data_IF_547556094832
#
_entry.id   IF_547556094832
#
_cell.length_a   1.000
_cell.length_b   1.000
_cell.length_c   1.000
_cell.angle_alpha   90.00
_cell.angle_beta   90.00
_cell.angle_gamma   90.00
#
_symmetry.space_group_name_H-M   'P 1'
#
loop_
_entity.id
_entity.type
_entity.pdbx_description
1 polymer ?
#
# COMPACT_ATOMS: atom_id res chain seq x y z
N UNK A 1 27.05 -32.93 4.82
CA UNK A 1 26.28 -34.17 3.92
C UNK A 1 25.24 -33.32 3.41
N UNK A 2 24.84 -33.51 2.01
CA UNK A 2 23.99 -32.97 1.23
C UNK A 2 23.78 -30.98 1.51
N UNK A 3 24.52 -30.92 0.33
CA UNK A 3 24.18 -29.44 -0.49
C UNK A 3 22.87 -29.46 -0.99
N UNK A 4 22.10 -28.19 -0.91
CA UNK A 4 21.21 -27.88 -2.26
C UNK A 4 21.16 -26.11 -1.98
N UNK A 5 21.75 -25.88 -3.95
CA UNK A 5 22.11 -24.68 -3.91
C UNK A 5 21.24 -23.65 -4.52
N UNK A 6 21.29 -22.44 -3.93
CA UNK A 6 20.37 -21.45 -4.32
C UNK A 6 20.85 -20.90 -6.03
N UNK A 7 19.69 -21.60 -6.68
CA UNK A 7 19.60 -20.71 -8.33
C UNK A 7 19.02 -19.51 -8.32
N UNK A 8 20.06 -18.70 -8.53
CA UNK A 8 19.21 -17.18 -9.13
C UNK A 8 18.51 -17.26 -10.31
N UNK A 9 17.30 -16.85 -9.97
CA UNK A 9 16.16 -16.80 -10.46
C UNK A 9 16.92 -15.43 -12.18
N UNK A 10 17.22 -15.71 -12.98
CA UNK A 10 17.52 -14.85 -14.07
C UNK A 10 15.57 -14.42 -15.13
N UNK A 11 15.82 -13.15 -15.22
CA UNK A 11 14.42 -12.30 -15.65
C UNK A 11 14.80 -12.52 -17.01
N UNK A 12 15.67 -13.34 -18.08
CA UNK A 12 15.30 -13.62 -19.38
C UNK A 12 14.97 -14.51 -19.77
N UNK A 13 13.28 -15.37 -19.97
CA UNK A 13 13.02 -15.94 -21.18
C UNK A 13 11.48 -15.83 -21.02
N UNK A 14 10.97 -14.82 -21.38
CA UNK A 14 9.46 -15.13 -21.82
C UNK A 14 8.83 -14.34 -23.17
N UNK A 15 10.04 -14.45 -23.99
CA UNK A 15 9.79 -14.16 -25.56
C UNK A 15 10.04 -15.68 -26.59
N UNK A 16 9.07 -16.33 -25.92
CA UNK A 16 9.66 -17.00 -27.40
C UNK A 16 8.28 -18.56 -27.93
N UNK A 17 8.02 -18.63 -28.96
CA UNK A 17 6.66 -19.41 -28.96
C UNK A 17 5.79 -18.93 -29.35
N UNK A 18 5.23 -18.28 -29.61
CA UNK A 18 3.68 -17.98 -30.66
C UNK A 18 3.97 -18.05 -32.24
N UNK A 19 4.02 -19.22 -32.00
CA UNK A 19 3.95 -19.46 -33.67
C UNK A 19 2.64 -19.06 -34.01
N UNK A 20 2.06 -18.25 -34.49
CA UNK A 20 0.86 -17.85 -34.97
C UNK A 20 0.74 -18.86 -36.36
N UNK A 21 0.30 -20.54 -36.06
CA UNK A 21 -0.77 -20.85 -36.35
C UNK A 21 -1.81 -20.28 -36.89
N UNK A 22 -1.64 -20.33 -38.00
CA UNK A 22 -3.27 -19.88 -39.08
C UNK A 22 -4.27 -21.23 -38.66
N UNK A 23 -4.91 -20.59 -37.44
CA UNK A 23 -6.24 -21.71 -37.01
C UNK A 23 -7.09 -20.13 -38.09
N UNK A 24 -7.33 -20.92 -38.41
CA UNK A 24 -8.58 -20.18 -39.12
C UNK A 24 -9.59 -19.99 -38.23
N UNK A 25 -9.65 -18.73 -37.59
CA UNK A 25 -10.84 -18.28 -37.34
C UNK A 25 -11.73 -18.18 -38.29
N UNK A 26 -12.83 -18.44 -38.47
CA UNK A 26 -13.94 -18.47 -39.47
C UNK A 26 -14.48 -17.10 -39.38
N UNK A 27 -14.03 -16.09 -39.77
CA UNK A 27 -15.04 -14.66 -40.15
C UNK A 27 -15.33 -15.45 -41.83
N UNK A 28 -16.51 -14.59 -41.59
CA UNK A 28 -17.37 -14.45 -42.98
C UNK A 28 -16.52 -14.20 -44.15
N UNK A 29 -15.89 -14.97 -45.27
CA UNK A 29 -14.98 -14.96 -45.72
C UNK A 29 -15.90 -14.10 -47.18
N UNK A 30 -15.95 -13.23 -47.41
CA UNK A 30 -16.63 -12.08 -48.66
C UNK A 30 -15.56 -13.01 -50.15
N UNK A 31 -16.88 -12.41 -51.00
CA UNK A 31 -16.48 -13.20 -52.28
C UNK A 31 -15.47 -12.05 -53.03
N UNK A 32 -14.53 -10.92 -52.20
CA UNK A 32 -13.76 -10.21 -52.70
C UNK A 32 -12.38 -10.19 -51.81
N UNK A 33 -12.28 -10.93 -50.91
CA UNK A 33 -10.97 -11.27 -50.13
C UNK A 33 -9.93 -12.28 -50.95
N UNK A 34 -9.43 -11.25 -52.35
CA UNK A 34 -8.26 -11.68 -52.67
C UNK A 34 -7.05 -10.83 -53.05
N UNK A 35 -6.18 -10.85 -52.56
CA UNK A 35 -4.83 -10.35 -53.16
C UNK A 35 -5.00 -9.96 -54.12
N UNK A 36 -5.00 -8.26 -54.92
CA UNK A 36 -3.97 -8.41 -56.41
C UNK A 36 -3.07 -8.77 -56.35
N UNK A 37 -2.46 -9.26 -57.76
CA UNK A 37 -1.19 -9.28 -58.16
C UNK A 37 0.20 -8.22 -57.63
N UNK A 38 -0.17 -7.45 -57.30
CA UNK A 38 1.00 -5.90 -56.91
C UNK A 38 1.13 -6.58 -55.46
N UNK A 39 0.14 -6.38 -54.67
CA UNK A 39 0.42 -6.26 -52.99
C UNK A 39 0.66 -7.83 -52.59
N UNK A 40 0.23 -8.90 -53.61
CA UNK A 40 0.64 -9.96 -53.31
C UNK A 40 1.83 -10.51 -52.88
N UNK A 41 2.13 -9.99 -54.39
CA UNK A 41 4.15 -10.26 -54.65
C UNK A 41 4.69 -9.54 -53.43
N UNK A 42 4.15 -8.29 -53.29
CA UNK A 42 5.33 -7.88 -52.39
C UNK A 42 4.97 -7.97 -50.44
N UNK A 43 3.82 -8.29 -50.40
CA UNK A 43 3.39 -8.93 -48.99
C UNK A 43 3.89 -10.59 -49.11
N UNK A 44 4.68 -11.20 -50.09
CA UNK A 44 5.27 -12.43 -49.97
C UNK A 44 6.54 -12.63 -50.09
N UNK A 45 7.44 -11.32 -50.26
CA UNK A 45 8.12 -10.79 -49.95
C UNK A 45 8.64 -10.12 -48.43
N UNK A 46 7.75 -9.56 -48.25
CA UNK A 46 7.74 -8.85 -46.85
C UNK A 46 7.70 -10.31 -45.85
N UNK A 47 6.42 -11.19 -46.41
CA UNK A 47 7.18 -12.66 -45.11
C UNK A 47 8.34 -13.42 -45.27
N UNK A 48 8.36 -13.06 -46.52
CA UNK A 48 10.31 -14.41 -46.51
C UNK A 48 10.77 -12.92 -46.05
N UNK A 49 11.33 -11.92 -46.16
CA UNK A 49 12.35 -11.50 -44.95
C UNK A 49 11.86 -11.35 -43.95
N UNK A 50 11.21 -10.90 -43.47
CA UNK A 50 10.23 -11.38 -41.57
C UNK A 50 10.96 -12.86 -41.50
N UNK A 51 10.66 -13.37 -42.39
CA UNK A 51 11.14 -15.02 -42.03
C UNK A 51 12.69 -15.29 -41.48
N UNK A 52 13.64 -14.12 -42.34
CA UNK A 52 14.80 -14.23 -42.39
C UNK A 52 15.00 -13.27 -41.54
N UNK A 53 14.02 -12.64 -40.53
CA UNK A 53 14.66 -11.51 -39.41
C UNK A 53 15.32 -10.35 -40.06
N UNK A 54 15.27 -10.35 -41.25
CA UNK A 54 15.69 -8.82 -42.43
C UNK A 54 14.31 -8.04 -42.11
N UNK A 55 13.61 -7.23 -41.05
CA UNK A 55 13.21 -6.54 -40.49
C UNK A 55 13.16 -5.25 -41.81
N UNK A 56 14.04 -4.31 -42.05
CA UNK A 56 13.92 -3.42 -42.75
C UNK A 56 13.48 -3.71 -44.33
N UNK A 57 14.07 -4.90 -44.89
CA UNK A 57 13.45 -5.94 -46.19
C UNK A 57 12.28 -5.62 -46.07
N UNK A 58 11.82 -6.63 -45.20
CA UNK A 58 10.60 -7.03 -44.97
C UNK A 58 9.56 -5.81 -44.44
N UNK A 59 9.95 -4.27 -43.99
CA UNK A 59 9.52 -2.98 -43.65
C UNK A 59 8.80 -2.22 -45.07
N UNK A 60 10.10 -2.51 -46.04
CA UNK A 60 10.23 -1.88 -47.33
C UNK A 60 9.28 -2.75 -48.39
N UNK A 61 9.31 -4.02 -48.45
CA UNK A 61 8.23 -4.45 -49.18
C UNK A 61 6.80 -4.44 -48.87
N UNK A 62 6.43 -4.48 -47.43
CA UNK A 62 5.11 -3.96 -46.74
C UNK A 62 4.74 -2.13 -47.26
N UNK A 63 5.56 -1.16 -47.51
CA UNK A 63 5.55 0.30 -47.28
C UNK A 63 5.22 -0.07 -49.20
N UNK A 64 6.19 -0.86 -50.11
CA UNK A 64 5.87 -1.14 -51.94
C UNK A 64 4.15 -1.42 -51.73
N UNK A 65 4.18 -2.23 -51.12
CA UNK A 65 2.63 -3.25 -51.02
C UNK A 65 1.22 -2.10 -50.27
N UNK A 66 1.70 -1.06 -49.52
CA UNK A 66 1.38 0.19 -48.89
C UNK A 66 0.90 1.17 -50.32
N UNK A 67 1.75 1.39 -50.83
CA UNK A 67 2.01 2.65 -51.87
C UNK A 67 1.22 2.12 -53.48
N UNK A 68 0.56 1.02 -53.46
CA UNK A 68 -0.83 0.50 -53.98
C UNK A 68 -1.81 1.78 -54.25
N UNK A 69 -2.18 1.97 -55.58
CA UNK A 69 -3.11 2.69 -55.53
C UNK A 69 -4.53 1.43 -55.88
N UNK A 70 -5.87 2.30 -55.35
CA UNK A 70 -6.58 1.33 -55.64
C UNK A 70 -7.10 0.01 -54.92
N UNK A 71 -6.31 -0.25 -53.37
CA UNK A 71 -6.35 -1.00 -52.95
C UNK A 71 -7.90 -1.44 -52.37
N UNK A 72 -8.15 -2.70 -52.60
CA UNK A 72 -9.51 -3.13 -51.68
C UNK A 72 -9.19 -3.35 -50.36
N UNK A 73 -10.35 -3.06 -49.29
CA UNK A 73 -10.39 -3.07 -47.92
C UNK A 73 -9.90 -4.43 -47.70
N UNK A 74 -9.90 -5.25 -48.21
CA UNK A 74 -9.21 -6.55 -47.72
C UNK A 74 -7.56 -6.58 -47.95
N UNK A 75 -7.05 -5.59 -49.10
CA UNK A 75 -5.69 -6.32 -49.17
C UNK A 75 -4.69 -4.93 -48.04
N UNK A 76 -5.98 -3.49 -48.08
CA UNK A 76 -5.06 -2.45 -46.56
C UNK A 76 -5.49 -3.18 -45.65
N UNK A 77 -6.44 -4.27 -44.79
CA UNK A 77 -6.41 -5.24 -44.21
C UNK A 77 -5.20 -6.29 -43.67
N UNK A 78 -5.15 -6.54 -44.99
CA UNK A 78 -3.73 -7.70 -44.95
C UNK A 78 -2.26 -6.94 -44.65
N UNK A 79 -2.00 -5.97 -45.31
CA UNK A 79 -0.91 -5.00 -45.51
C UNK A 79 -0.92 -4.36 -43.85
N UNK A 80 -1.65 -4.04 -43.61
CA UNK A 80 -1.86 -3.75 -41.70
C UNK A 80 -1.56 -4.92 -40.86
N UNK A 81 -1.96 -5.72 -41.43
CA UNK A 81 -1.48 -7.36 -40.74
C UNK A 81 -0.11 -7.50 -40.62
N UNK A 82 0.45 -7.08 -41.91
CA UNK A 82 2.22 -7.45 -42.24
C UNK A 82 2.63 -6.31 -41.55
N UNK A 83 1.97 -5.06 -41.55
CA UNK A 83 3.32 -4.33 -41.02
C UNK A 83 3.34 -4.43 -39.66
N UNK A 84 1.91 -5.08 -39.21
CA UNK A 84 1.60 -4.73 -37.65
C UNK A 84 3.11 -6.12 -37.24
N UNK A 85 2.98 -7.33 -37.56
CA UNK A 85 3.68 -8.61 -37.54
C UNK A 85 5.80 -8.11 -37.52
N UNK A 86 5.50 -7.40 -38.67
CA UNK A 86 7.14 -6.92 -38.36
C UNK A 86 7.55 -5.83 -37.73
N UNK A 87 6.52 -4.43 -37.53
CA UNK A 87 6.64 -3.66 -36.42
C UNK A 87 6.77 -3.88 -35.00
N UNK A 88 6.30 -5.19 -34.79
CA UNK A 88 6.03 -5.56 -33.12
C UNK A 88 7.81 -6.54 -32.79
N UNK A 89 7.93 -7.12 -34.24
CA UNK A 89 8.65 -8.43 -33.93
C UNK A 89 10.34 -7.54 -33.99
N UNK A 90 10.57 -6.17 -35.03
CA UNK A 90 11.76 -4.84 -34.90
C UNK A 90 11.28 -4.33 -33.86
N UNK A 91 10.47 -4.29 -32.73
CA UNK A 91 10.78 -3.57 -31.86
C UNK A 91 10.38 -1.94 -32.32
N UNK A 92 9.68 -1.69 -33.60
CA UNK A 92 9.49 -0.42 -33.82
C UNK A 92 8.29 -0.29 -33.87
N UNK A 93 8.02 0.30 -32.56
CA UNK A 93 6.33 0.89 -32.04
C UNK A 93 5.77 1.92 -32.65
N UNK A 94 6.38 2.51 -33.61
CA UNK A 94 5.13 3.76 -33.93
C UNK A 94 5.12 3.16 -35.36
N UNK A 95 5.44 1.96 -35.79
CA UNK A 95 4.89 1.71 -36.88
C UNK A 95 3.59 0.26 -36.48
N UNK A 96 4.05 -0.30 -35.31
CA UNK A 96 3.11 -1.53 -34.37
C UNK A 96 1.82 -0.66 -34.24
N UNK A 97 2.11 0.79 -33.66
CA UNK A 97 0.81 1.09 -32.87
C UNK A 97 -0.09 1.64 -34.20
N UNK A 98 0.71 2.67 -35.10
CA UNK A 98 -0.22 2.92 -36.60
C UNK A 98 -1.08 2.00 -37.37
N UNK A 99 -0.36 0.05 -37.32
CA UNK A 99 -1.11 -0.61 -38.02
C UNK A 99 -1.75 -1.42 -37.14
N UNK A 100 -1.93 -1.14 -35.85
CA UNK A 100 -2.90 -1.62 -34.82
C UNK A 100 -4.28 -1.01 -34.99
N UNK A 101 -3.96 0.87 -35.17
CA UNK A 101 -5.60 1.46 -35.14
C UNK A 101 -6.02 1.26 -36.30
N UNK A 102 -5.18 0.98 -37.66
CA UNK A 102 -6.12 0.28 -38.97
C UNK A 102 -6.79 -0.61 -38.64
N UNK A 103 -5.92 -2.32 -37.65
CA UNK A 103 -6.63 -3.19 -37.77
C UNK A 103 -7.33 -3.20 -36.40
N UNK A 104 -7.95 -2.22 -35.20
CA UNK A 104 -9.04 -1.95 -34.93
C UNK A 104 -9.80 -1.11 -34.93
N UNK A 105 -9.75 -0.19 -36.07
CA UNK A 105 -10.92 0.47 -36.75
C UNK A 105 -11.58 -0.46 -37.88
N UNK A 106 -11.10 -1.66 -38.43
CA UNK A 106 -11.35 -2.54 -39.08
C UNK A 106 -12.35 -3.06 -38.94
N UNK A 107 -13.68 -3.17 -39.37
CA UNK A 107 -15.12 -4.43 -39.50
C UNK A 107 -14.74 -5.69 -39.36
N UNK A 108 -13.22 -5.94 -40.01
CA UNK A 108 -13.12 -7.50 -40.33
C UNK A 108 -12.37 -8.09 -38.76
N UNK A 109 -11.98 -7.21 -37.97
CA UNK A 109 -11.11 -7.62 -37.03
C UNK A 109 -12.17 -8.41 -35.86
N UNK A 110 -11.99 -9.40 -35.16
CA UNK A 110 -13.07 -9.58 -33.97
C UNK A 110 -12.92 -8.55 -32.91
N UNK A 111 -14.20 -8.37 -32.27
CA UNK A 111 -13.82 -7.64 -30.69
C UNK A 111 -12.46 -8.47 -30.16
N UNK A 112 -12.41 -9.53 -29.90
CA UNK A 112 -11.31 -10.34 -28.82
C UNK A 112 -9.89 -9.78 -29.25
N UNK A 113 -10.01 -10.05 -30.51
CA UNK A 113 -8.60 -9.58 -31.15
C UNK A 113 -8.22 -8.44 -31.25
N UNK A 114 -9.16 -7.44 -31.55
CA UNK A 114 -8.78 -5.76 -30.90
C UNK A 114 -8.67 -5.52 -29.55
N UNK A 115 -8.99 -6.11 -28.61
CA UNK A 115 -8.77 -6.35 -27.08
C UNK A 115 -7.18 -6.33 -27.15
N UNK A 116 -6.99 -7.48 -27.75
CA UNK A 116 -5.24 -8.32 -27.51
C UNK A 116 -4.88 -7.14 -28.45
N UNK A 117 -5.32 -6.49 -29.55
CA UNK A 117 -4.22 -5.41 -30.21
C UNK A 117 -4.21 -3.88 -28.99
N UNK A 118 -4.93 -3.60 -28.61
CA UNK A 118 -5.45 -2.72 -27.49
C UNK A 118 -4.16 -2.76 -26.06
N UNK A 119 -4.06 -4.18 -26.04
CA UNK A 119 -3.13 -4.57 -24.77
C UNK A 119 -1.42 -4.43 -25.59
N UNK A 120 -1.62 -5.11 -26.94
CA UNK A 120 -0.39 -4.79 -27.17
C UNK A 120 0.13 -3.50 -27.88
N UNK A 121 -0.38 -3.00 -28.18
CA UNK A 121 -0.07 -0.96 -28.48
C UNK A 121 0.19 -0.39 -27.20
N UNK A 122 -0.29 -0.85 -25.91
CA UNK A 122 -0.24 0.23 -24.44
C UNK A 122 1.20 -0.65 -24.39
N UNK A 123 1.47 -2.24 -24.09
CA UNK A 123 2.85 -2.20 -23.73
C UNK A 123 4.01 -2.18 -24.31
N UNK A 124 3.69 -1.92 -25.57
CA UNK A 124 4.91 -2.10 -26.50
C UNK A 124 5.11 -0.02 -26.10
N UNK A 125 3.74 0.70 -26.17
CA UNK A 125 4.41 2.16 -26.17
C UNK A 125 4.82 2.46 -24.72
N UNK A 126 4.35 1.75 -23.63
CA UNK A 126 4.62 1.52 -22.33
C UNK A 126 6.30 1.23 -22.16
N UNK A 127 6.77 0.35 -22.68
CA UNK A 127 8.37 -0.73 -23.09
C UNK A 127 8.96 0.55 -23.51
N UNK A 128 8.68 0.92 -24.42
CA UNK A 128 9.80 2.16 -25.40
C UNK A 128 9.34 3.62 -24.49
N UNK A 129 9.08 3.33 -23.27
CA UNK A 129 8.79 4.61 -22.41
C UNK A 129 7.99 6.11 -23.09
N UNK A 130 7.00 5.47 -24.19
CA UNK A 130 6.10 6.48 -24.47
C UNK A 130 4.95 6.58 -23.63
N UNK A 131 4.83 7.00 -22.51
CA UNK A 131 3.44 6.72 -21.48
C UNK A 131 2.58 7.66 -21.93
N UNK A 132 2.55 8.84 -22.57
CA UNK A 132 1.60 8.95 -22.96
C UNK A 132 0.78 8.78 -24.31
N UNK A 133 2.11 7.71 -25.36
CA UNK A 133 1.02 6.72 -26.12
C UNK A 133 0.35 5.58 -25.51
N UNK A 134 0.85 5.01 -24.57
CA UNK A 134 0.17 3.89 -23.81
C UNK A 134 -1.44 4.22 -23.13
N UNK A 135 -1.30 5.20 -22.44
CA UNK A 135 -2.65 5.54 -21.77
C UNK A 135 -3.98 5.25 -22.96
N UNK A 136 -4.03 5.95 -24.07
CA UNK A 136 -5.17 5.48 -25.07
C UNK A 136 -6.07 4.45 -25.22
N UNK A 137 -4.93 3.54 -25.28
CA UNK A 137 -5.25 2.58 -25.82
C UNK A 137 -5.29 1.26 -24.59
N UNK A 138 -4.73 1.80 -23.22
CA UNK A 138 -4.60 1.25 -21.69
C UNK A 138 -6.56 1.72 -21.42
N UNK A 139 -6.79 3.07 -21.34
CA UNK A 139 -8.32 3.31 -21.56
C UNK A 139 -9.21 2.59 -22.09
N UNK A 140 -9.14 2.79 -23.19
CA UNK A 140 -9.50 1.91 -24.21
C UNK A 140 -10.01 0.73 -24.16
N UNK A 141 -9.00 -0.12 -23.09
CA UNK A 141 -8.97 -1.54 -23.22
C UNK A 141 -10.35 -1.70 -22.19
N UNK A 142 -10.01 -0.76 -20.92
CA UNK A 142 -10.70 -1.10 -19.69
C UNK A 142 -11.85 -0.56 -19.57
N UNK A 143 -12.33 0.46 -20.35
CA UNK A 143 -13.80 0.72 -21.05
C UNK A 143 -14.32 -0.21 -21.92
N UNK A 144 -13.77 -0.77 -22.84
CA UNK A 144 -14.43 -1.51 -23.60
C UNK A 144 -14.63 -3.95 -23.39
N UNK A 145 -13.40 -3.62 -22.70
CA UNK A 145 -13.16 -4.99 -22.43
C UNK A 145 -13.26 -5.31 -20.99
N UNK A 146 -12.96 -3.76 -19.64
CA UNK A 146 -13.50 -4.13 -19.06
C UNK A 146 -12.24 -4.26 -17.71
N UNK A 147 -12.27 -4.54 -15.99
CA UNK A 147 -11.13 -4.66 -15.50
C UNK A 147 -10.22 -5.47 -16.02
N UNK A 148 -8.61 -5.26 -16.50
CA UNK A 148 -7.76 -6.33 -16.05
C UNK A 148 -6.38 -5.59 -15.30
N UNK A 149 -6.28 -6.44 -13.97
CA UNK A 149 -5.18 -5.84 -13.37
C UNK A 149 -3.63 -5.55 -13.66
N UNK A 150 -3.34 -5.81 -14.70
CA UNK A 150 -2.11 -5.40 -15.36
C UNK A 150 -2.55 -4.07 -16.12
N UNK A 151 -3.29 -3.66 -16.96
CA UNK A 151 -3.93 -2.82 -17.58
C UNK A 151 -4.04 -1.99 -16.55
N UNK A 152 -4.88 -2.10 -15.46
CA UNK A 152 -5.15 -0.94 -14.36
C UNK A 152 -3.63 -0.71 -13.78
N UNK A 153 -2.63 -1.13 -13.42
CA UNK A 153 -1.52 -0.82 -12.95
C UNK A 153 -0.70 -0.28 -13.74
N UNK A 154 -0.64 -0.61 -15.50
CA UNK A 154 0.29 0.14 -15.99
C UNK A 154 -0.75 1.30 -16.88
N UNK A 155 -1.79 1.45 -16.30
CA UNK A 155 -2.34 3.18 -16.61
C UNK A 155 -2.02 4.53 -15.55
N UNK A 156 -1.80 3.15 -13.94
CA UNK A 156 -1.14 4.31 -13.25
C UNK A 156 -0.17 4.64 -13.36
N UNK A 157 0.87 3.57 -13.83
CA UNK A 157 2.40 3.84 -13.98
C UNK A 157 2.13 5.19 -14.73
N UNK A 158 1.49 4.83 -15.93
CA UNK A 158 2.13 6.22 -17.24
C UNK A 158 1.65 7.06 -16.71
N UNK A 159 0.75 7.35 -15.83
CA UNK A 159 0.03 8.77 -15.13
C UNK A 159 1.44 9.04 -14.13
N UNK A 160 1.64 7.95 -13.68
CA UNK A 160 2.72 8.00 -12.89
C UNK A 160 3.93 9.10 -12.96
N UNK A 161 4.84 8.27 -13.86
CA UNK A 161 5.97 8.29 -14.21
C UNK A 161 6.02 9.52 -15.49
N UNK A 162 5.00 10.46 -15.96
CA UNK A 162 4.93 11.60 -16.34
C UNK A 162 4.34 12.77 -15.65
N UNK A 163 4.71 12.61 -13.93
CA UNK A 163 4.05 13.44 -12.85
C UNK A 163 3.14 14.13 -12.90
N UNK A 164 1.54 12.93 -13.93
CA UNK A 164 0.66 13.56 -14.06
C UNK A 164 -0.42 13.29 -12.99
N UNK A 165 -0.34 14.15 -11.36
CA UNK A 165 -0.51 13.70 -10.22
C UNK A 165 -1.97 13.34 -9.81
N UNK A 166 -2.92 14.05 -11.23
CA UNK A 166 -4.26 14.17 -11.25
C UNK A 166 -5.05 12.30 -11.50
N UNK A 167 -4.03 12.27 -12.69
CA UNK A 167 -4.47 10.92 -13.35
C UNK A 167 -4.14 9.87 -12.67
N UNK A 168 -3.15 10.39 -11.73
CA UNK A 168 -2.40 8.56 -11.07
C UNK A 168 -2.94 8.52 -9.76
N UNK A 169 -3.80 9.95 -9.34
CA UNK A 169 -4.41 9.49 -7.81
C UNK A 169 -5.83 9.04 -8.23
N UNK A 170 -6.34 9.37 -9.64
CA UNK A 170 -7.99 9.07 -10.03
C UNK A 170 -7.48 7.69 -10.03
N UNK A 171 -6.40 7.29 -11.06
CA UNK A 171 -6.25 5.65 -11.68
C UNK A 171 -6.30 4.60 -10.08
N UNK A 172 -5.23 4.81 -9.48
CA UNK A 172 -5.06 4.38 -8.12
C UNK A 172 -6.26 4.27 -6.89
N UNK A 173 -6.62 5.53 -7.07
CA UNK A 173 -8.17 5.51 -6.08
C UNK A 173 -9.11 4.18 -6.47
N UNK A 174 -9.49 4.41 -7.52
CA UNK A 174 -10.18 3.63 -8.42
C UNK A 174 -10.37 1.95 -8.02
N UNK A 175 -8.94 2.18 -7.90
CA UNK A 175 -8.13 0.44 -8.10
C UNK A 175 -8.18 -0.04 -6.63
N UNK A 176 -7.65 1.10 -6.33
CA UNK A 176 -7.49 0.33 -4.41
C UNK A 176 -9.20 -0.17 -4.07
N UNK A 177 -10.06 1.32 -4.20
CA UNK A 177 -11.47 0.88 -3.69
C UNK A 177 -11.67 -0.24 -3.97
N UNK A 178 -11.84 -0.73 -5.55
CA UNK A 178 -12.25 -2.18 -6.18
C UNK A 178 -11.67 -2.93 -5.46
N UNK A 179 -10.57 -3.09 -5.36
CA UNK A 179 -9.60 -4.47 -4.49
C UNK A 179 -10.24 -4.45 -3.04
N UNK A 180 -10.42 -2.99 -1.72
CA UNK A 180 -10.76 -3.11 -0.98
C UNK A 180 -12.45 -3.85 -0.94
N UNK A 181 -13.19 -3.44 -2.02
CA UNK A 181 -14.32 -3.67 -2.38
C UNK A 181 -14.70 -5.25 -2.66
N UNK A 182 -13.72 -5.93 -3.36
CA UNK A 182 -13.42 -7.23 -3.44
C UNK A 182 -12.56 -8.04 -2.27
N UNK A 183 -12.76 -7.05 -0.85
CA UNK A 183 -12.25 -8.07 0.27
C UNK A 183 -10.85 -8.54 0.12
N UNK A 184 -10.02 -7.87 -0.72
CA UNK A 184 -8.82 -7.96 -1.13
C UNK A 184 -7.98 -6.82 -0.80
N UNK A 185 -6.52 -7.02 -0.09
CA UNK A 185 -5.30 -6.06 -0.32
C UNK A 185 -4.81 -5.68 -1.34
N UNK A 186 -4.87 -4.37 -1.49
CA UNK A 186 -4.91 -3.46 -2.56
C UNK A 186 -3.14 -3.69 -2.17
N UNK A 187 -2.21 -3.61 -3.86
CA UNK A 187 -1.27 -3.49 -3.60
C UNK A 187 -0.49 -2.64 -3.14
N UNK A 188 1.01 -2.70 -2.12
CA UNK A 188 1.81 -1.56 -1.56
C UNK A 188 1.98 -0.54 -2.78
N UNK A 189 2.83 -0.89 -3.96
CA UNK A 189 3.00 -0.01 -4.58
C UNK A 189 1.74 1.32 -4.96
N UNK A 190 0.77 0.76 -5.67
CA UNK A 190 -0.33 1.60 -5.49
C UNK A 190 -0.72 2.69 -4.61
N UNK A 191 -0.81 2.03 -3.27
CA UNK A 191 -0.99 3.11 -2.22
C UNK A 191 0.06 3.78 -2.00
N UNK A 192 1.30 3.19 -2.05
CA UNK A 192 2.65 4.48 -2.65
C UNK A 192 2.69 5.41 -3.58
N UNK A 193 2.27 5.08 -4.58
CA UNK A 193 1.77 5.87 -6.04
C UNK A 193 0.98 6.87 -5.73
N UNK A 194 -0.43 6.39 -5.44
CA UNK A 194 -1.28 7.32 -4.30
C UNK A 194 -1.28 8.11 -3.34
N UNK A 195 0.06 8.13 -2.50
CA UNK A 195 0.19 8.70 -1.32
C UNK A 195 1.07 9.74 -2.29
N UNK A 196 1.98 9.54 -2.77
CA UNK A 196 3.16 10.63 -3.26
C UNK A 196 1.94 10.70 -4.26
N UNK A 197 0.87 10.77 -5.32
CA UNK A 197 0.20 11.96 -5.92
C UNK A 197 -0.20 12.76 -4.86
N UNK A 198 -0.99 12.10 -3.90
CA UNK A 198 -1.65 13.49 -3.30
C UNK A 198 -0.66 14.39 -2.16
N UNK A 199 0.25 13.84 -2.23
CA UNK A 199 1.43 14.78 -2.07
C UNK A 199 1.66 15.55 -2.61
N UNK A 200 1.92 15.58 -4.04
CA UNK A 200 2.22 16.45 -4.87
C UNK A 200 0.70 17.09 -5.01
N UNK A 201 -0.37 16.72 -5.39
CA UNK A 201 -1.44 17.15 -5.36
C UNK A 201 -1.82 18.69 -4.49
N UNK A 202 -1.07 18.28 -2.73
CA UNK A 202 -1.10 18.73 -1.62
C UNK A 202 -2.77 18.71 -1.07
N UNK A 203 -2.99 17.72 -1.16
CA UNK A 203 -4.26 17.33 -0.73
C UNK A 203 -4.27 16.58 0.91
N UNK A 204 -4.18 17.08 1.88
CA UNK A 204 -3.36 16.65 3.03
C UNK A 204 -4.16 15.27 3.63
N UNK A 205 -5.46 15.55 3.47
CA UNK A 205 -6.76 14.79 4.10
C UNK A 205 -6.51 13.39 3.25
N UNK A 206 -6.23 13.28 1.35
CA UNK A 206 -6.58 12.17 1.00
C UNK A 206 -4.95 11.51 0.47
N UNK A 207 -4.22 12.08 1.47
CA UNK A 207 -2.64 11.68 1.70
C UNK A 207 -2.68 11.12 2.69
N UNK A 208 -2.82 11.88 4.16
CA UNK A 208 -3.28 10.74 5.27
C UNK A 208 -4.18 9.74 5.22
N UNK A 209 -5.49 9.32 4.32
CA UNK A 209 -6.37 8.62 4.14
C UNK A 209 -5.22 7.32 2.88
N UNK A 210 -4.22 7.83 2.43
CA UNK A 210 -3.45 6.77 1.86
C UNK A 210 -2.26 6.22 2.96
N UNK A 211 -2.03 6.75 3.41
CA UNK A 211 -0.79 6.07 4.50
C UNK A 211 -1.84 5.51 5.71
N UNK A 212 -3.13 5.60 6.18
CA UNK A 212 -3.98 4.74 6.55
C UNK A 212 -4.12 3.73 6.30
N UNK A 213 -4.04 3.13 5.17
CA UNK A 213 -4.12 2.51 4.07
C UNK A 213 -2.87 1.43 4.41
N UNK A 214 -1.83 2.42 4.16
CA UNK A 214 -0.44 1.79 4.00
C UNK A 214 -0.20 1.40 5.43
N UNK A 215 -0.47 1.82 6.39
CA UNK A 215 -0.59 1.58 8.11
C UNK A 215 -0.88 0.02 8.13
N UNK A 216 -2.41 0.02 7.63
CA UNK A 216 -3.61 -0.99 7.92
C UNK A 216 -2.79 -2.25 7.28
N UNK A 217 -2.94 -1.88 5.85
CA UNK A 217 -2.34 -3.69 5.36
C UNK A 217 -0.82 -3.80 5.38
N UNK A 218 0.29 -2.99 5.23
CA UNK A 218 1.88 -3.28 5.33
C UNK A 218 2.61 -3.16 6.28
N UNK A 219 1.99 -1.93 7.21
CA UNK A 219 2.19 -1.44 8.97
C UNK A 219 3.89 -1.70 8.47
N UNK A 220 5.02 -0.81 7.24
CA UNK A 220 5.73 -0.48 7.79
C UNK A 220 6.42 1.01 8.65
N UNK A 221 7.36 0.77 9.43
CA UNK A 221 8.24 2.19 10.40
C UNK A 221 7.58 3.84 9.55
N UNK A 222 7.94 3.54 8.19
CA UNK A 222 8.26 4.53 7.62
C UNK A 222 6.46 5.31 7.58
N UNK A 223 5.67 4.34 7.36
CA UNK A 223 4.19 4.75 7.06
C UNK A 223 3.51 5.64 8.41
N UNK A 224 3.95 4.20 9.66
CA UNK A 224 3.53 5.36 10.92
C UNK A 224 4.01 6.36 10.95
N UNK A 225 5.38 6.57 10.34
CA UNK A 225 6.36 7.58 11.18
C UNK A 225 5.36 8.73 10.33
N UNK A 226 4.93 8.52 8.93
CA UNK A 226 4.06 9.52 8.35
C UNK A 226 3.27 9.95 9.14
N UNK A 227 2.37 9.33 9.72
CA UNK A 227 1.39 9.42 10.74
C UNK A 227 1.24 9.86 11.91
N UNK A 228 2.25 9.60 12.15
CA UNK A 228 2.99 10.30 13.99
C UNK A 228 3.77 11.55 13.27
N UNK A 229 3.93 11.89 12.83
CA UNK A 229 4.43 13.01 12.50
C UNK A 229 3.66 14.06 12.45
N UNK A 230 2.64 14.41 11.86
CA UNK A 230 1.97 15.06 12.29
C UNK A 230 0.74 15.07 13.40
N UNK A 231 0.38 14.43 14.27
CA UNK A 231 0.10 14.25 15.44
C UNK A 231 0.98 14.91 16.39
N UNK A 232 2.63 14.28 16.06
CA UNK A 232 3.20 15.41 17.24
C UNK A 232 4.22 16.61 17.07
N UNK A 233 3.72 17.12 15.45
CA UNK A 233 3.49 18.35 15.73
C UNK A 233 2.64 19.54 15.91
N UNK A 234 1.44 18.56 16.37
CA UNK A 234 0.08 19.27 16.78
C UNK A 234 0.20 20.13 18.41
N UNK A 235 0.14 21.36 18.33
CA UNK A 235 0.64 21.83 19.53
C UNK A 235 -0.31 22.00 20.65
N UNK A 236 -1.48 21.51 20.60
CA UNK A 236 -2.29 21.23 21.47
C UNK A 236 -2.10 19.88 21.82
N UNK A 237 -1.45 18.89 21.52
CA UNK A 237 -1.09 17.69 22.42
C UNK A 237 -0.64 17.73 23.62
N UNK A 238 -1.64 17.69 24.60
CA UNK A 238 -1.33 17.71 26.10
C UNK A 238 0.22 16.62 26.71
N UNK A 239 0.89 16.82 27.43
CA UNK A 239 1.94 16.23 27.87
C UNK A 239 1.21 14.55 28.10
N UNK A 240 0.24 13.92 28.74
CA UNK A 240 -0.01 13.44 29.10
C UNK A 240 -0.33 12.31 27.67
N UNK A 241 -0.91 12.66 26.38
CA UNK A 241 -1.08 11.94 25.19
C UNK A 241 0.32 12.12 24.74
N UNK A 242 1.11 13.05 25.10
CA UNK A 242 2.72 12.25 24.40
C UNK A 242 3.58 11.13 24.38
N UNK A 243 2.88 10.95 25.96
CA UNK A 243 3.11 9.63 26.39
C UNK A 243 2.82 8.27 25.63
N UNK A 244 1.51 8.60 25.16
CA UNK A 244 0.61 7.76 24.48
C UNK A 244 0.84 7.45 22.88
N UNK A 245 1.61 8.77 22.59
CA UNK A 245 2.30 8.66 21.24
C UNK A 245 3.34 8.23 21.04
N UNK A 246 4.58 8.33 22.30
CA UNK A 246 5.46 7.45 22.38
C UNK A 246 5.59 6.08 22.34
N UNK A 247 4.16 5.76 22.87
CA UNK A 247 4.22 4.25 23.35
C UNK A 247 3.45 3.29 21.60
N UNK A 248 3.32 4.80 21.01
CA UNK A 248 2.60 4.12 19.41
C UNK A 248 3.85 4.35 18.42
N UNK A 249 5.36 4.85 18.51
CA UNK A 249 6.19 5.19 18.21
C UNK A 249 7.00 3.78 18.23
N UNK A 250 6.82 3.34 19.66
CA UNK A 250 7.66 2.07 20.18
C UNK A 250 7.01 0.71 19.33
N UNK A 251 5.53 0.34 19.62
CA UNK A 251 4.55 -0.60 19.22
C UNK A 251 4.95 -0.64 17.03
N UNK A 252 4.83 0.46 16.51
CA UNK A 252 5.12 0.66 15.08
C UNK A 252 6.51 0.68 15.18
N UNK A 253 7.45 0.63 15.57
CA UNK A 253 9.04 0.53 15.32
C UNK A 253 9.87 1.47 14.86
N UNK A 254 9.28 2.92 15.01
CA UNK A 254 9.62 4.07 14.64
C UNK A 254 9.98 5.15 15.86
N UNK A 255 10.29 4.40 17.44
CA UNK A 255 11.30 4.72 18.29
C UNK A 255 12.72 4.23 18.06
N UNK A 256 13.19 4.61 17.99
CA UNK A 256 15.10 3.53 17.89
C UNK A 256 15.66 4.20 18.95
N UNK A 257 15.98 5.39 19.28
CA UNK A 257 16.86 6.24 20.66
C UNK A 257 16.64 5.54 21.77
N UNK A 258 17.62 5.23 22.50
CA UNK A 258 17.73 4.84 23.70
C UNK A 258 17.10 5.82 25.06
N UNK A 259 17.49 7.09 24.71
CA UNK A 259 16.76 8.17 25.20
C UNK A 259 15.50 8.01 24.93
N UNK A 260 14.84 8.25 24.32
CA UNK A 260 13.58 7.77 23.74
C UNK A 260 12.17 7.14 24.94
N UNK A 261 13.53 6.15 25.30
CA UNK A 261 13.24 5.04 26.09
C UNK A 261 13.17 4.99 27.90
N UNK A 262 14.26 6.22 28.40
CA UNK A 262 14.38 6.73 29.35
C UNK A 262 13.42 7.22 29.63
N UNK A 263 13.03 8.55 28.64
CA UNK A 263 11.71 9.72 28.62
C UNK A 263 10.95 8.86 28.85
N UNK A 264 10.56 7.72 28.41
CA UNK A 264 9.35 7.30 28.25
C UNK A 264 8.82 6.26 29.36
N UNK A 265 9.73 6.02 30.20
CA UNK A 265 10.19 4.95 31.09
C UNK A 265 9.86 6.44 32.47
N UNK A 266 10.90 7.48 32.74
CA UNK A 266 10.18 8.79 33.46
C UNK A 266 9.20 8.94 33.49
N UNK A 267 8.22 9.09 32.46
CA UNK A 267 7.05 9.87 32.37
C UNK A 267 5.75 8.57 33.07
N UNK A 268 6.20 7.42 32.62
CA UNK A 268 4.70 6.37 33.26
C UNK A 268 5.30 5.98 34.68
N UNK A 269 6.67 6.23 35.17
CA UNK A 269 6.91 6.52 36.69
C UNK A 269 5.94 7.57 37.11
N UNK A 270 6.22 8.78 36.32
CA UNK A 270 5.53 10.20 36.91
C UNK A 270 3.94 10.19 36.71
N UNK A 271 3.45 9.31 36.04
CA UNK A 271 1.72 8.69 35.62
C UNK A 271 1.88 7.89 37.08
N UNK A 272 2.59 7.60 37.86
CA UNK A 272 2.05 6.52 38.95
C UNK A 272 1.89 5.04 38.57
N UNK A 273 2.65 4.48 37.02
CA UNK A 273 2.11 3.23 36.74
C UNK A 273 4.33 2.68 35.56
N UNK A 274 4.67 2.50 37.18
CA UNK A 274 5.79 1.96 37.45
C UNK A 274 6.10 0.71 36.69
N UNK A 275 5.27 0.01 36.89
CA UNK A 275 5.24 -1.63 35.96
C UNK A 275 4.79 -1.34 34.49
N UNK A 276 4.15 -0.29 34.10
CA UNK A 276 4.48 0.19 32.67
C UNK A 276 5.80 0.33 32.25
N UNK A 277 6.79 0.96 32.63
CA UNK A 277 7.50 1.63 32.47
C UNK A 277 8.52 0.55 32.53
N UNK A 278 8.62 -0.47 33.56
CA UNK A 278 9.21 -1.57 33.48
C UNK A 278 9.29 -2.19 32.20
N UNK A 279 7.69 -2.74 31.72
CA UNK A 279 7.36 -3.72 30.80
C UNK A 279 7.95 -2.62 29.01
N UNK A 280 7.99 -1.28 29.69
CA UNK A 280 8.04 -0.83 28.41
C UNK A 280 9.77 -0.66 27.93
N UNK A 281 10.76 -0.98 29.00
CA UNK A 281 12.31 -0.89 29.19
C UNK A 281 12.73 -2.17 28.96
N UNK A 282 11.77 -3.24 28.99
CA UNK A 282 11.81 -4.72 29.36
C UNK A 282 11.79 -5.07 27.52
N UNK A 283 11.33 -4.29 26.96
CA UNK A 283 10.97 -4.05 25.18
C UNK A 283 11.87 -3.15 24.70
N UNK A 284 12.58 -2.45 25.14
CA UNK A 284 13.65 -1.53 24.59
C UNK A 284 14.70 -2.65 24.79
N UNK A 285 15.44 -3.83 25.83
CA UNK A 285 16.20 -4.68 26.21
C UNK A 285 16.27 -5.80 25.00
N UNK A 286 14.74 -6.19 24.98
CA UNK A 286 14.26 -7.54 23.74
C UNK A 286 14.56 -6.74 22.28
N UNK A 287 14.65 -5.60 22.26
CA UNK A 287 14.59 -5.32 20.91
C UNK A 287 15.91 -4.72 20.93
N UNK A 288 16.86 -5.48 21.78
CA UNK A 288 18.32 -4.44 21.55
C UNK A 288 18.06 -2.93 21.25
N UNK A 289 17.48 -1.92 21.67
CA UNK A 289 17.95 -0.60 21.59
C UNK A 289 18.31 -0.21 23.18
N UNK A 290 18.02 -0.87 24.07
CA UNK A 290 18.91 -0.72 25.37
C UNK A 290 20.21 -1.78 25.79
N UNK A 291 20.82 -1.63 26.33
CA UNK A 291 21.36 -2.83 26.87
C UNK A 291 23.04 -2.98 26.21
N UNK A 292 23.08 -1.76 25.30
CA UNK A 292 24.40 -2.52 24.72
C UNK A 292 24.87 -0.80 24.31
N UNK A 293 26.06 -1.05 23.63
CA UNK A 293 27.00 0.01 23.35
C UNK A 293 26.99 0.75 24.61
N UNK A 294 27.89 2.31 24.69
CA UNK A 294 28.15 3.04 25.58
C UNK A 294 27.42 3.47 27.03
N UNK A 295 25.87 3.56 26.57
CA UNK A 295 24.73 3.41 27.74
C UNK A 295 24.39 2.49 28.28
N UNK A 296 25.04 1.04 27.92
CA UNK A 296 24.41 -0.13 28.16
C UNK A 296 25.03 0.18 30.08
N UNK A 297 25.61 0.31 30.53
CA UNK A 297 25.36 0.96 31.96
C UNK A 297 24.79 1.62 32.72
N UNK A 298 24.39 3.23 32.14
CA UNK A 298 23.24 3.64 32.34
C UNK A 298 21.55 2.94 32.62
N UNK A 299 21.32 2.38 31.18
CA UNK A 299 20.42 1.69 31.34
C UNK A 299 19.85 0.85 31.81
N UNK A 300 21.23 0.08 32.39
CA UNK A 300 20.91 -0.75 33.32
C UNK A 300 20.52 -0.41 35.16
N UNK A 301 21.52 0.49 35.10
CA UNK A 301 20.86 1.69 36.41
C UNK A 301 19.89 2.31 36.28
N UNK A 302 19.26 2.41 35.36
CA UNK A 302 17.39 3.46 35.49
C UNK A 302 16.69 2.15 35.26
N UNK A 303 16.89 1.07 34.40
CA UNK A 303 15.89 -0.43 34.64
C UNK A 303 16.16 -0.76 35.73
N UNK A 304 17.24 -0.75 36.83
CA UNK A 304 17.09 -1.52 38.19
C UNK A 304 16.28 -0.40 38.86
N UNK A 305 16.32 0.58 38.48
CA UNK A 305 15.50 1.94 39.58
C UNK A 305 13.97 1.52 39.42
N UNK A 306 13.77 1.55 37.82
CA UNK A 306 12.43 1.39 37.42
C UNK A 306 11.67 0.20 38.27
N UNK A 307 12.38 -0.92 38.30
CA UNK A 307 11.90 -2.25 38.68
C UNK A 307 11.36 -2.14 40.41
N UNK A 308 13.06 -1.42 40.98
CA UNK A 308 12.82 -1.03 42.57
C UNK A 308 10.99 -0.18 42.90
N UNK A 309 11.05 0.78 41.83
CA UNK A 309 9.85 1.41 42.07
C UNK A 309 8.58 0.06 41.68
N UNK A 310 8.83 -0.36 40.69
CA UNK A 310 7.54 -0.95 40.06
C UNK A 310 7.04 -2.26 41.65
N UNK A 311 7.83 -2.52 42.15
CA UNK A 311 7.91 -3.38 43.35
C UNK A 311 7.26 -2.89 44.64
N UNK A 312 7.37 -1.55 44.25
CA UNK A 312 6.95 -0.80 46.14
C UNK A 312 5.42 -0.49 45.42
N UNK A 313 5.25 0.41 44.31
CA UNK A 313 3.98 0.07 44.18
C UNK A 313 3.23 -1.20 43.98
N UNK A 314 3.54 -1.93 43.70
CA UNK A 314 2.65 -3.04 43.85
C UNK A 314 2.55 -3.75 45.41
N UNK A 315 3.38 -3.36 46.07
CA UNK A 315 3.07 -3.94 47.53
C UNK A 315 2.41 -3.11 48.42
N UNK A 316 2.28 -1.99 47.54
CA UNK A 316 1.17 -0.34 48.23
C UNK A 316 -0.39 -0.79 47.13
N UNK A 317 -0.12 -1.33 46.40
CA UNK A 317 -1.42 -1.60 45.41
C UNK A 317 -3.03 -2.07 46.00
N UNK A 318 -2.61 -2.75 47.19
CA UNK A 318 -3.89 -3.39 47.72
C UNK A 318 -4.84 -2.01 48.45
N UNK A 319 -4.01 -0.93 49.02
CA UNK A 319 -4.39 -0.21 50.04
C UNK A 319 -4.69 1.02 49.57
N UNK A 320 -4.06 1.54 48.13
CA UNK A 320 -4.09 1.79 46.89
C UNK A 320 -5.54 1.91 46.07
N UNK A 321 -5.98 0.56 46.08
CA UNK A 321 -7.37 0.52 45.82
C UNK A 321 -8.37 0.65 46.52
N UNK A 322 -8.20 0.11 47.64
CA UNK A 322 -8.73 0.44 48.66
C UNK A 322 -9.36 1.82 48.41
N UNK A 323 -8.30 3.00 48.61
CA UNK A 323 -8.23 4.63 49.04
C UNK A 323 -9.51 5.07 47.45
N UNK A 324 -8.63 4.63 46.41
CA UNK A 324 -9.00 4.88 45.17
C UNK A 324 -10.77 5.13 44.83
N UNK A 325 -11.13 3.60 45.63
CA UNK A 325 -12.38 3.40 45.56
C UNK A 325 -13.39 4.52 46.16
N UNK A 326 -12.88 4.62 47.57
CA UNK A 326 -13.17 6.46 48.68
C UNK A 326 -13.25 7.41 47.24
N UNK A 327 -12.27 7.47 46.99
CA UNK A 327 -11.80 9.20 46.54
C UNK A 327 -12.95 9.76 45.33
N UNK A 328 -12.87 10.97 45.73
CA UNK A 328 -14.27 11.62 45.31
C UNK A 328 -14.05 11.92 43.54
N UNK A 329 -12.58 11.76 43.24
CA UNK A 329 -12.02 12.19 41.71
C UNK A 329 -11.94 10.73 41.43
N UNK A 330 -11.91 10.88 40.00
CA UNK A 330 -11.43 9.72 38.84
C UNK A 330 -9.87 9.49 38.96
N UNK A 331 -8.88 10.55 39.23
CA UNK A 331 -7.97 9.81 38.55
C UNK A 331 -7.24 8.65 39.61
N UNK A 332 -7.43 8.45 41.36
CA UNK A 332 -6.86 7.86 41.82
C UNK A 332 -7.35 6.33 41.25
N UNK A 333 -9.12 6.22 41.26
CA UNK A 333 -9.50 4.97 40.96
C UNK A 333 -8.59 4.45 38.68
N UNK A 334 -8.82 5.60 38.04
CA UNK A 334 -8.09 5.23 36.93
C UNK A 334 -6.48 4.76 36.98
N UNK A 335 -5.78 5.22 37.78
CA UNK A 335 -4.47 4.90 38.47
C UNK A 335 -3.63 4.20 38.96
N UNK A 336 -4.85 3.53 39.89
CA UNK A 336 -4.80 2.64 40.87
C UNK A 336 -5.89 0.79 40.08
N UNK A 337 -6.62 1.80 39.39
CA UNK A 337 -7.29 0.51 37.97
C UNK A 337 -5.97 0.14 37.25
N UNK A 338 -5.32 1.05 36.47
CA UNK A 338 -4.19 0.30 35.43
C UNK A 338 -3.59 -0.29 36.40
N UNK A 339 -2.87 0.19 37.63
CA UNK A 339 -1.95 -0.56 38.10
C UNK A 339 -2.34 -2.07 38.68
N UNK A 340 -3.77 -2.26 39.00
CA UNK A 340 -4.37 -3.84 39.07
C UNK A 340 -4.70 -4.19 37.54
N UNK A 341 -4.52 -3.58 36.54
CA UNK A 341 -4.29 -4.38 35.21
C UNK A 341 -3.16 -5.31 34.94
N UNK A 342 -1.78 -4.01 34.75
CA UNK A 342 -0.65 -4.24 34.61
C UNK A 342 0.00 -5.31 35.65
N UNK A 343 -0.53 -5.72 36.62
CA UNK A 343 -0.17 -6.84 38.01
C UNK A 343 -0.82 -8.01 37.48
N UNK A 344 -1.60 -8.02 36.24
CA UNK A 344 -2.93 -9.48 36.03
C UNK A 344 -3.82 -9.15 36.81
N UNK A 345 -4.10 -8.30 37.65
CA UNK A 345 -5.86 -8.25 38.01
C UNK A 345 -6.61 -7.63 37.12
N UNK A 346 -6.85 -8.15 35.97
CA UNK A 346 -7.10 -7.19 34.72
C UNK A 346 -8.86 -6.78 34.69
N UNK A 347 -9.91 -7.75 35.25
CA UNK A 347 -11.18 -7.26 35.71
C UNK A 347 -11.55 -6.65 36.50
N UNK A 348 -11.05 -6.88 37.52
CA UNK A 348 -10.77 -5.62 38.80
C UNK A 348 -10.37 -4.41 38.61
N UNK A 349 -9.22 -4.29 38.35
CA UNK A 349 -8.93 -3.05 37.40
C UNK A 349 -9.70 -2.16 36.49
N UNK A 350 -10.11 -3.05 35.58
CA UNK A 350 -10.37 -2.33 34.74
C UNK A 350 -11.94 -1.89 34.96
N UNK A 351 -12.70 -2.68 35.89
CA UNK A 351 -14.03 -2.33 36.89
C UNK A 351 -14.03 -0.87 37.98
N UNK A 352 -12.81 -0.80 38.08
CA UNK A 352 -12.71 0.29 39.04
C UNK A 352 -11.82 1.31 38.28
N UNK A 353 -10.65 1.25 36.94
CA UNK A 353 -10.65 2.40 36.17
C UNK A 353 -12.25 2.91 35.47
N UNK A 354 -13.65 2.37 35.29
CA UNK A 354 -14.78 2.40 34.59
C UNK A 354 -15.31 2.90 35.75
N UNK A 355 -15.27 3.07 37.29
CA UNK A 355 -15.46 3.64 38.38
C UNK A 355 -15.38 5.03 38.20
N UNK A 356 -13.84 4.77 38.00
CA UNK A 356 -13.08 6.62 37.89
C UNK A 356 -13.79 7.12 36.75
N UNK A 357 -13.74 6.57 35.89
CA UNK A 357 -14.64 7.32 34.19
C UNK A 357 -15.83 7.96 35.02
N UNK A 358 -16.90 7.18 35.15
CA UNK A 358 -17.95 7.82 36.27
C UNK A 358 -18.00 9.09 37.31
N UNK A 359 -16.65 9.40 37.73
CA UNK A 359 -16.27 10.32 38.31
C UNK A 359 -15.95 11.86 37.88
N UNK A 360 -16.47 12.16 36.43
CA UNK A 360 -16.57 12.95 36.22
C UNK A 360 -14.81 13.36 35.63
N UNK A 361 -14.44 12.63 35.08
CA UNK A 361 -12.67 13.22 34.89
C UNK A 361 -12.36 14.66 33.98
N UNK A 362 -11.67 15.13 35.06
CA UNK A 362 -11.18 16.85 34.39
C UNK A 362 -11.01 16.51 32.86
N UNK A 363 -10.52 15.06 31.95
CA UNK A 363 -10.43 15.75 30.86
C UNK A 363 -10.58 14.18 30.13
N UNK A 364 -12.05 13.79 29.99
CA UNK A 364 -12.72 12.57 30.00
C UNK A 364 -12.03 11.77 28.52
N UNK A 365 -11.86 12.88 27.38
CA UNK A 365 -11.22 11.84 26.46
C UNK A 365 -9.76 10.74 26.54
N UNK A 366 -9.14 11.47 27.41
CA UNK A 366 -7.69 11.67 28.13
C UNK A 366 -7.51 10.13 29.03
N UNK A 367 -8.62 9.92 29.24
CA UNK A 367 -9.16 9.03 30.79
C UNK A 367 -9.93 8.12 29.79
N UNK A 368 -10.57 8.01 28.68
CA UNK A 368 -10.88 7.20 28.14
C UNK A 368 -10.40 6.34 27.18
N UNK A 369 -8.99 7.00 26.66
CA UNK A 369 -7.85 6.59 26.14
C UNK A 369 -7.04 5.70 26.70
N UNK A 370 -6.73 6.31 28.22
CA UNK A 370 -6.45 5.68 29.37
C UNK A 370 -6.63 4.40 29.59
N UNK A 371 -8.23 4.24 29.73
CA UNK A 371 -9.23 2.77 29.52
C UNK A 371 -8.83 1.99 29.18
N UNK A 372 -8.67 2.64 27.28
CA UNK A 372 -8.26 1.67 25.79
C UNK A 372 -7.16 0.76 26.08
N UNK A 373 -6.44 1.46 26.51
CA UNK A 373 -4.56 1.49 26.73
C UNK A 373 -4.62 0.10 27.75
N UNK A 374 -5.67 0.61 29.58
CA UNK A 374 -5.49 -0.34 30.06
C UNK A 374 -6.23 -2.05 29.62
N UNK A 375 -7.40 -2.28 28.70
CA UNK A 375 -7.62 -2.28 28.13
C UNK A 375 -7.07 -3.49 27.09
N UNK A 376 -6.23 -2.79 26.37
CA UNK A 376 -4.70 -3.39 25.32
C UNK A 376 -4.10 -4.43 26.09
N UNK A 377 -3.45 -3.57 27.71
CA UNK A 377 -2.11 -3.97 28.22
C UNK A 377 -3.05 -5.27 29.13
N UNK A 378 -4.15 -5.41 29.22
CA UNK A 378 -4.70 -6.34 29.80
C UNK A 378 -5.05 -7.55 29.02
N UNK A 379 -4.69 -7.38 27.60
CA UNK A 379 -5.18 -8.22 26.81
C UNK A 379 -6.99 -8.24 26.08
N UNK A 380 -7.26 -7.51 26.36
CA UNK A 380 -9.02 -7.36 25.76
C UNK A 380 -8.83 -6.57 24.77
N UNK A 381 -8.07 -7.05 23.51
CA UNK A 381 -8.01 -6.37 22.17
C UNK A 381 -9.17 -5.67 21.57
N UNK A 382 -10.25 -6.57 21.60
CA UNK A 382 -11.38 -6.17 21.06
C UNK A 382 -12.10 -4.72 21.79
N UNK A 383 -12.34 -4.81 22.67
CA UNK A 383 -12.76 -4.04 23.93
C UNK A 383 -11.81 -2.96 24.12
N UNK A 384 -10.75 -2.92 23.41
CA UNK A 384 -9.81 -1.81 23.61
C UNK A 384 -10.09 -0.92 22.28
N UNK A 385 -10.14 -1.68 20.94
CA UNK A 385 -10.95 -0.93 19.69
C UNK A 385 -12.29 -0.04 20.36
N UNK A 386 -13.08 -0.88 20.15
CA UNK A 386 -14.48 -0.84 20.84
C UNK A 386 -14.27 1.07 21.63
N UNK A 387 -13.63 0.75 22.93
CA UNK A 387 -13.49 1.96 23.90
C UNK A 387 -12.63 3.16 22.94
N UNK A 388 -11.64 2.56 21.91
CA UNK A 388 -10.83 3.66 21.21
C UNK A 388 -11.84 4.70 20.17
N UNK A 389 -12.40 4.00 19.68
CA UNK A 389 -13.51 4.34 18.40
C UNK A 389 -15.02 5.27 19.20
N UNK A 390 -15.03 4.73 20.97
CA UNK A 390 -15.79 6.15 21.48
C UNK A 390 -15.18 7.18 22.02
N UNK A 391 -14.20 7.76 21.92
CA UNK A 391 -13.45 8.78 21.80
C UNK A 391 -14.31 9.65 21.20
N UNK A 392 -14.94 11.38 21.90
CA UNK A 392 -15.32 11.92 20.90
C UNK A 392 -14.74 13.11 21.15
N UNK A 393 -14.78 13.78 20.02
CA UNK A 393 -14.51 15.32 19.96
C UNK A 393 -14.15 15.20 18.14
N UNK A 394 -12.66 16.45 18.35
CA UNK A 394 -11.91 16.40 16.94
C UNK A 394 -10.66 16.79 17.17
N UNK A 395 -9.98 16.34 19.04
CA UNK A 395 -8.96 16.73 19.33
C UNK A 395 -8.07 15.96 18.98
N UNK A 396 -6.50 15.87 19.55
CA UNK A 396 -5.47 15.08 19.74
C UNK A 396 -5.74 13.84 20.68
N UNK A 397 -6.33 13.90 21.47
CA UNK A 397 -6.96 12.33 22.37
C UNK A 397 -8.11 11.10 21.21
N UNK A 398 -8.41 11.92 20.12
CA UNK A 398 -9.18 11.17 19.40
C UNK A 398 -8.40 10.52 18.28
N UNK A 399 -7.33 11.18 17.59
CA UNK A 399 -6.34 11.48 17.11
C UNK A 399 -5.76 9.71 17.41
N UNK A 400 -4.92 10.31 18.91
CA UNK A 400 -3.95 9.10 19.16
C UNK A 400 -5.20 7.69 19.13
N UNK A 401 -6.57 8.55 19.57
CA UNK A 401 -7.15 6.60 19.76
C UNK A 401 -7.72 6.16 18.40
N UNK A 402 -7.79 7.49 17.15
CA UNK A 402 -7.84 6.54 15.93
C UNK A 402 -7.04 5.85 15.46
N UNK A 403 -5.06 5.81 15.85
CA UNK A 403 -3.90 5.53 15.61
C UNK A 403 -3.58 4.01 16.48
N UNK A 404 -3.58 4.34 17.51
CA UNK A 404 -4.20 3.06 18.13
C UNK A 404 -5.43 1.84 17.85
N UNK A 405 -6.27 2.36 17.28
CA UNK A 405 -6.88 1.43 16.75
C UNK A 405 -7.13 0.87 15.59
N UNK A 406 -6.43 1.74 14.78
CA UNK A 406 -5.54 1.58 12.99
C UNK A 406 -4.59 -0.07 13.79
N UNK A 407 -3.66 0.36 14.77
CA UNK A 407 -3.19 -0.71 15.06
C UNK A 407 -3.49 -1.59 15.51
N UNK A 408 -3.96 -1.94 16.10
CA UNK A 408 -4.85 -2.92 16.63
C UNK A 408 -5.85 -3.52 15.72
N UNK A 409 -6.69 -3.01 14.48
CA UNK A 409 -7.23 -3.36 13.72
C UNK A 409 -6.51 -4.38 12.44
N UNK A 410 -5.27 -4.25 12.64
CA UNK A 410 -4.58 -4.58 11.84
C UNK A 410 -5.38 -6.29 11.71
N UNK A 411 -5.24 -6.93 10.09
CA UNK A 411 -5.48 -8.29 9.78
C UNK A 411 -4.09 -8.93 10.26
N UNK A 412 -4.62 -10.31 10.83
CA UNK A 412 -3.34 -11.11 11.32
C UNK A 412 -2.03 -11.58 9.99
N UNK A 413 -1.27 -11.75 10.57
CA UNK A 413 -0.31 -11.88 9.16
C UNK A 413 -0.29 -13.11 8.86
#
# INVERSE_FOLDING_TARGET
MSLSLYRRLSARNLLLAGVFGIAALAGSAHADDVLGQAVGKDLQQAQSALASKNYAKAMEAVDAADAVKGKTDYEAYTTAQMRAAIAAQSGNTDAAIKAYDVLINSSRTPKAAKGQMLMAQATMAYSAKQYARAIPATERYLKEYGADPRMQTMLIQCYYLQQDWKGTAKAAQEQVDATIKAGKIPPENQLQMLATAYTNLKDADAKTHAYVLLAKYYSKPDYWSMLIHDLVANPNLSPPLVFYVERLRLATGVLKDPSDYQDMGERAVQMGLPQLALNLLNQGYANHSLGNGPTAAADAKFHAFVAQQAATNRSQLASAVTQAASAPNAGPALTAGYNQVLNGQVDAGLALMKTGLGKNPRYPDLAQVEYGMAQMDGGQKAEAIKTFASVQGNGPAKDVAELWSLLLSRPAK
#
